data_IF_582352381854
#
_entry.id   IF_582352381854
#
_cell.length_a   1.000
_cell.length_b   1.000
_cell.length_c   1.000
_cell.angle_alpha   90.00
_cell.angle_beta   90.00
_cell.angle_gamma   90.00
#
_symmetry.space_group_name_H-M   'P 1'
#
loop_
_entity.id
_entity.type
_entity.pdbx_description
1 polymer ?
#
# COMPACT_ATOMS: atom_id res chain seq x y z
N UNK A 1 -4.91 -12.28 2.69
CA UNK A 1 -6.01 -11.59 3.11
C UNK A 1 -5.70 -10.02 3.15
N UNK A 2 -6.35 -9.24 3.10
CA UNK A 2 -5.89 -7.72 2.96
C UNK A 2 -5.95 -7.59 4.84
N UNK A 3 -5.16 -6.73 5.18
CA UNK A 3 -4.82 -6.27 6.09
C UNK A 3 -6.10 -5.22 6.71
N UNK A 4 -6.59 -6.02 7.81
CA UNK A 4 -8.08 -5.79 8.04
C UNK A 4 -8.00 -3.54 7.69
N UNK A 5 -7.33 -3.03 7.96
CA UNK A 5 -6.89 -1.23 8.02
C UNK A 5 -7.33 -1.24 6.09
N UNK A 6 -7.05 -2.05 5.05
CA UNK A 6 -7.02 -1.03 3.90
C UNK A 6 -8.47 -2.03 3.22
N UNK A 7 -8.94 -2.53 3.82
CA UNK A 7 -10.61 -2.55 3.39
C UNK A 7 -11.16 -1.77 4.17
N UNK A 8 -10.85 -0.85 5.51
CA UNK A 8 -11.78 -0.45 6.11
C UNK A 8 -11.94 1.00 5.99
N UNK A 9 -10.17 1.78 5.14
CA UNK A 9 -9.95 2.14 4.64
C UNK A 9 -10.71 2.93 3.48
N UNK A 10 -10.40 1.67 2.30
CA UNK A 10 -11.38 1.77 1.26
C UNK A 10 -13.15 1.57 1.25
N UNK A 11 -13.22 1.96 2.26
CA UNK A 11 -14.98 1.53 2.76
C UNK A 11 -15.10 2.90 3.23
N UNK A 12 -14.36 3.41 4.04
CA UNK A 12 -14.58 4.81 4.83
C UNK A 12 -14.44 6.19 3.23
N UNK A 13 -13.39 5.47 2.40
CA UNK A 13 -13.07 6.56 1.26
C UNK A 13 -14.45 6.25 0.07
N UNK A 14 -15.06 5.03 0.11
CA UNK A 14 -16.64 5.22 -0.51
C UNK A 14 -17.67 5.48 0.18
N UNK A 15 -17.73 5.71 1.51
CA UNK A 15 -18.73 6.30 2.34
C UNK A 15 -18.72 7.84 2.09
N UNK A 16 -17.71 8.46 1.78
CA UNK A 16 -16.92 9.59 2.23
C UNK A 16 -17.76 10.27 1.00
N UNK A 17 -17.12 9.80 -0.45
CA UNK A 17 -17.67 10.17 -1.60
C UNK A 17 -19.18 10.22 -1.72
N UNK A 18 -19.68 9.01 -1.42
CA UNK A 18 -21.06 8.69 -1.33
C UNK A 18 -21.58 10.24 -0.55
N UNK A 19 -21.27 10.53 0.69
CA UNK A 19 -21.28 12.01 1.32
C UNK A 19 -21.37 13.20 0.51
N UNK A 20 -20.24 13.28 0.16
CA UNK A 20 -19.66 14.41 -0.95
C UNK A 20 -20.69 14.46 -1.91
N UNK A 21 -20.89 13.07 -2.92
CA UNK A 21 -22.20 13.72 -4.00
C UNK A 21 -23.27 14.17 -3.15
N UNK A 22 -23.83 13.67 -2.24
CA UNK A 22 -25.11 13.71 -1.36
C UNK A 22 -25.41 14.65 -1.13
N UNK A 23 -23.98 15.80 -0.57
CA UNK A 23 -23.75 17.05 -0.34
C UNK A 23 -23.98 18.36 -1.40
N UNK A 24 -23.24 17.32 -2.63
CA UNK A 24 -23.18 18.46 -4.26
C UNK A 24 -24.24 18.58 -4.59
N UNK A 25 -25.51 17.20 -4.24
CA UNK A 25 -26.78 17.33 -4.98
C UNK A 25 -27.75 17.76 -4.15
N UNK A 26 -27.60 18.22 -2.77
CA UNK A 26 -28.04 18.69 -1.88
C UNK A 26 -27.98 20.34 -1.90
N UNK A 27 -27.04 20.68 -1.99
CA UNK A 27 -26.22 22.38 -2.29
C UNK A 27 -26.75 22.84 -3.64
N UNK A 28 -27.08 21.73 -4.75
CA UNK A 28 -27.23 22.27 -6.17
C UNK A 28 -28.84 22.56 -5.87
N UNK A 29 -30.02 21.62 -5.10
CA UNK A 29 -31.21 22.06 -4.87
C UNK A 29 -31.53 23.22 -3.90
N UNK A 30 -30.49 23.79 -2.92
CA UNK A 30 -30.80 24.98 -1.99
C UNK A 30 -30.06 26.19 -2.24
N UNK A 31 -30.74 27.07 -1.97
CA UNK A 31 -30.10 27.96 -1.55
C UNK A 31 -29.69 28.26 -0.39
N UNK A 32 -28.29 27.83 -0.02
CA UNK A 32 -27.15 27.82 1.20
C UNK A 32 -26.77 28.89 0.86
N UNK A 33 -25.98 29.79 1.78
CA UNK A 33 -25.52 30.74 2.28
C UNK A 33 -24.22 30.18 1.57
N UNK A 34 -23.23 30.92 1.20
CA UNK A 34 -22.04 30.79 0.47
C UNK A 34 -20.98 30.39 1.16
N UNK A 35 -20.65 30.78 2.45
CA UNK A 35 -19.70 30.71 3.41
C UNK A 35 -20.02 28.97 4.22
N UNK A 36 -20.88 28.86 4.00
CA UNK A 36 -21.65 27.15 4.89
C UNK A 36 -21.08 26.47 3.65
N UNK A 37 -21.10 26.68 2.42
CA UNK A 37 -20.89 25.73 1.23
C UNK A 37 -19.15 25.80 1.31
N UNK A 38 -18.35 26.42 1.69
CA UNK A 38 -17.10 26.43 1.51
C UNK A 38 -16.24 26.45 3.11
N UNK A 39 -17.27 26.48 4.04
CA UNK A 39 -16.59 25.11 5.28
C UNK A 39 -16.69 23.77 5.32
N UNK A 40 -17.91 23.36 4.45
CA UNK A 40 -18.07 21.91 4.53
C UNK A 40 -16.76 21.30 3.11
N UNK A 41 -17.10 22.14 2.21
CA UNK A 41 -16.70 21.40 1.22
C UNK A 41 -15.05 21.31 1.73
N UNK A 42 -14.15 22.37 2.06
CA UNK A 42 -13.31 22.72 2.49
C UNK A 42 -12.82 21.05 4.05
N UNK A 43 -13.65 20.99 4.70
CA UNK A 43 -14.01 20.33 5.88
C UNK A 43 -13.72 18.37 4.85
N UNK A 44 -14.35 18.44 4.06
CA UNK A 44 -14.67 17.26 3.33
C UNK A 44 -13.42 16.78 2.58
N UNK A 45 -12.61 17.73 2.07
CA UNK A 45 -11.38 17.80 1.20
C UNK A 45 -10.45 17.45 2.08
N UNK A 46 -10.27 17.84 3.40
CA UNK A 46 -9.48 17.56 4.36
C UNK A 46 -9.39 15.76 4.82
N UNK A 47 -10.76 15.76 5.45
CA UNK A 47 -11.36 13.99 5.46
C UNK A 47 -11.01 13.17 4.49
N UNK A 48 -11.05 13.87 2.92
CA UNK A 48 -10.56 12.58 1.89
C UNK A 48 -8.81 12.34 1.60
N UNK A 49 -7.99 13.91 2.00
CA UNK A 49 -7.12 13.47 2.09
C UNK A 49 -6.53 12.81 3.43
N UNK A 50 -6.98 13.08 4.54
CA UNK A 50 -6.28 12.38 5.90
C UNK A 50 -6.37 10.68 5.42
N UNK A 51 -7.81 10.37 4.60
CA UNK A 51 -8.12 9.24 4.76
C UNK A 51 -7.25 8.36 3.42
N UNK A 52 -6.78 9.35 2.52
CA UNK A 52 -6.27 9.02 1.51
C UNK A 52 -4.42 8.39 1.97
N UNK A 53 -4.15 9.18 2.97
CA UNK A 53 -2.66 9.17 3.63
C UNK A 53 -2.70 7.70 4.53
N UNK A 54 -3.79 7.75 5.12
CA UNK A 54 -3.41 6.54 6.14
C UNK A 54 -3.69 5.43 4.93
N UNK A 55 -4.17 5.31 3.84
CA UNK A 55 -4.34 4.28 2.86
C UNK A 55 -3.11 4.13 2.54
N UNK A 56 -2.41 4.95 2.01
CA UNK A 56 -0.81 5.03 1.48
C UNK A 56 0.18 4.17 2.61
N UNK A 57 -0.02 5.07 4.31
CA UNK A 57 0.83 4.42 5.32
C UNK A 57 0.76 2.86 5.51
N UNK A 58 -0.81 2.88 5.56
CA UNK A 58 -1.55 1.04 5.72
C UNK A 58 -0.57 0.00 4.65
N UNK A 59 -0.17 0.79 3.30
CA UNK A 59 0.51 -0.14 2.51
C UNK A 59 1.31 -0.90 3.01
N UNK A 60 2.41 0.92 2.96
CA UNK A 60 3.37 0.20 3.45
C UNK A 60 3.87 -0.73 4.64
N UNK A 61 3.30 -0.01 5.80
CA UNK A 61 3.56 -1.23 6.99
C UNK A 61 3.24 -2.68 6.82
N UNK A 62 2.18 -3.08 5.69
CA UNK A 62 1.93 -4.46 5.39
C UNK A 62 3.42 -5.06 4.86
N UNK A 63 3.67 -4.59 3.79
CA UNK A 63 5.30 -5.05 3.26
C UNK A 63 6.08 -5.29 4.21
N UNK A 64 6.10 -3.98 5.48
CA UNK A 64 7.42 -3.59 6.27
C UNK A 64 7.29 -5.48 7.52
N UNK A 65 6.12 -5.52 7.60
CA UNK A 65 5.22 -6.36 8.31
C UNK A 65 6.21 -7.68 7.73
N UNK A 66 5.28 -8.30 6.53
CA UNK A 66 5.87 -8.73 6.03
C UNK A 66 7.51 -9.28 5.63
N UNK A 67 8.15 -8.45 5.36
CA UNK A 67 9.90 -8.57 5.30
C UNK A 67 10.08 -9.10 6.89
N UNK A 68 10.01 -8.14 7.60
CA UNK A 68 10.30 -8.31 9.12
C UNK A 68 9.86 -10.12 9.76
N UNK A 69 8.53 -10.05 10.07
CA UNK A 69 8.33 -11.47 9.92
C UNK A 69 9.34 -12.83 9.12
N UNK A 70 9.40 -12.38 8.26
CA UNK A 70 10.13 -13.39 7.16
C UNK A 70 11.31 -13.78 7.53
N UNK A 71 12.33 -12.42 7.28
CA UNK A 71 13.63 -12.73 7.86
C UNK A 71 13.88 -13.00 9.68
N UNK A 72 12.83 -12.41 10.53
CA UNK A 72 12.85 -12.89 11.73
C UNK A 72 12.49 -14.65 12.04
N UNK A 73 12.03 -15.23 11.28
CA UNK A 73 11.80 -16.52 11.02
C UNK A 73 12.97 -17.62 10.35
N UNK A 74 13.66 -16.68 9.71
CA UNK A 74 15.24 -17.41 9.48
C UNK A 74 15.83 -17.11 10.23
N UNK A 75 15.37 -16.31 11.53
CA UNK A 75 16.87 -16.04 12.41
C UNK A 75 17.47 -14.77 12.67
N UNK A 76 17.51 -14.33 11.63
CA UNK A 76 17.75 -13.05 11.61
C UNK A 76 17.34 -11.83 11.50
N UNK A 77 17.57 -10.61 11.53
CA UNK A 77 17.16 -9.33 11.92
C UNK A 77 17.28 -8.39 10.43
N UNK A 78 16.79 -7.64 10.63
CA UNK A 78 16.44 -6.30 8.96
C UNK A 78 17.28 -5.70 9.76
N UNK A 79 18.22 -4.85 8.59
CA UNK A 79 18.88 -3.85 8.91
C UNK A 79 18.36 -2.93 8.24
N UNK A 80 17.86 -2.88 6.90
CA UNK A 80 16.82 -1.62 5.72
C UNK A 80 15.93 -2.61 4.88
N UNK A 81 15.12 -1.51 4.53
CA UNK A 81 14.28 -1.85 3.60
C UNK A 81 14.76 -0.52 2.68
N UNK A 82 14.31 -0.93 1.77
CA UNK A 82 14.94 0.09 0.56
C UNK A 82 13.54 -0.17 -1.21
N UNK A 83 12.70 0.78 -1.33
CA UNK A 83 11.88 0.52 -2.20
C UNK A 83 12.98 0.74 -3.66
N UNK A 84 12.48 0.34 -4.63
CA UNK A 84 13.21 0.08 -5.92
C UNK A 84 12.74 0.10 -7.23
N UNK A 85 12.67 0.25 -8.02
CA UNK A 85 12.00 -0.19 -9.21
C UNK A 85 12.28 -1.28 -9.66
N UNK A 86 11.12 -2.24 -10.36
CA UNK A 86 11.50 -3.85 -10.83
C UNK A 86 12.84 -3.54 -11.71
N UNK A 87 13.02 -2.79 -12.29
CA UNK A 87 14.28 -2.70 -13.49
C UNK A 87 15.61 -2.88 -12.79
N UNK A 88 15.94 -2.23 -11.62
CA UNK A 88 17.14 -2.29 -10.97
C UNK A 88 17.07 -4.00 -10.07
N UNK A 89 15.77 -5.08 -10.21
CA UNK A 89 15.56 -5.90 -9.43
C UNK A 89 16.00 -7.40 -10.08
N UNK A 90 16.31 -8.69 -9.87
CA UNK A 90 16.63 -9.58 -10.39
C UNK A 90 15.58 -10.32 -11.17
N UNK A 91 13.89 -9.97 -10.26
CA UNK A 91 12.93 -10.07 -10.88
C UNK A 91 12.60 -9.77 -12.56
N UNK A 92 13.20 -8.82 -13.08
CA UNK A 92 13.63 -8.80 -14.05
C UNK A 92 13.13 -9.50 -15.44
N UNK A 93 14.46 -10.43 -15.37
CA UNK A 93 14.51 -11.68 -16.08
C UNK A 93 12.90 -12.18 -15.94
N UNK A 94 12.68 -13.07 -14.38
CA UNK A 94 11.64 -13.94 -13.73
C UNK A 94 10.15 -13.60 -14.34
N UNK A 95 9.71 -11.93 -14.44
CA UNK A 95 8.55 -11.48 -14.53
C UNK A 95 8.38 -11.35 -16.45
N UNK A 96 8.98 -11.96 -16.90
CA UNK A 96 9.34 -11.79 -18.69
C UNK A 96 7.87 -12.68 -19.32
N UNK A 97 7.61 -13.58 -18.39
CA UNK A 97 6.15 -14.67 -18.87
C UNK A 97 5.10 -13.95 -17.86
N UNK A 98 5.16 -13.34 -17.14
CA UNK A 98 4.12 -12.87 -16.48
C UNK A 98 4.33 -11.74 -15.98
N UNK A 99 4.31 -10.48 -16.71
CA UNK A 99 4.50 -9.33 -16.10
C UNK A 99 3.19 -8.56 -15.50
N UNK A 100 2.98 -8.69 -14.55
CA UNK A 100 1.80 -7.76 -13.87
C UNK A 100 2.16 -6.44 -13.48
N UNK A 101 1.27 -5.57 -14.38
CA UNK A 101 1.82 -4.10 -13.82
C UNK A 101 1.13 -4.18 -11.91
N UNK A 102 1.98 -3.36 -10.91
CA UNK A 102 2.02 -2.67 -10.15
C UNK A 102 2.14 -3.43 -8.77
N UNK A 103 3.12 -4.73 -8.78
CA UNK A 103 4.01 -4.81 -7.99
C UNK A 103 4.87 -3.97 -7.22
N UNK A 104 5.24 -4.06 -5.80
CA UNK A 104 6.08 -3.62 -5.06
C UNK A 104 7.12 -3.96 -4.96
N UNK A 105 8.91 -3.18 -5.29
CA UNK A 105 9.79 -4.34 -5.30
C UNK A 105 10.59 -3.55 -4.12
N UNK A 106 11.26 -4.44 -3.39
CA UNK A 106 12.33 -4.07 -2.25
C UNK A 106 13.43 -4.76 -2.28
N UNK A 107 14.89 -3.68 -1.62
CA UNK A 107 15.90 -4.44 -1.97
C UNK A 107 15.82 -4.87 -0.26
N UNK A 108 16.27 -5.52 0.64
CA UNK A 108 16.19 -5.88 2.41
C UNK A 108 17.76 -6.45 2.48
N UNK A 109 18.20 -5.36 3.27
CA UNK A 109 19.32 -5.71 3.90
C UNK A 109 19.36 -6.50 5.35
N UNK A 110 19.48 -7.51 5.74
CA UNK A 110 19.42 -8.25 6.61
C UNK A 110 21.06 -9.04 7.53
N UNK A 111 20.77 -9.85 8.46
CA UNK A 111 22.22 -10.24 9.15
C UNK A 111 21.20 -11.27 9.89
N UNK A 112 22.05 -12.60 9.56
CA UNK A 112 21.93 -13.55 9.90
C UNK A 112 23.30 -14.24 10.44
N UNK A 113 23.65 -14.89 11.57
CA UNK A 113 24.68 -15.89 11.80
C UNK A 113 25.81 -14.50 11.87
N UNK A 114 25.98 -13.11 11.98
CA UNK A 114 26.76 -11.95 12.28
C UNK A 114 27.47 -11.80 10.37
N UNK A 115 26.38 -12.24 9.83
CA UNK A 115 26.73 -11.76 8.20
C UNK A 115 25.50 -11.34 7.83
N UNK A 116 25.77 -10.15 6.82
CA UNK A 116 25.02 -9.32 6.40
C UNK A 116 24.77 -9.94 4.85
N UNK A 117 23.44 -10.24 4.48
CA UNK A 117 22.77 -10.97 3.37
C UNK A 117 22.08 -9.99 2.43
N UNK A 118 21.84 -9.88 0.96
CA UNK A 118 21.09 -9.15 0.79
C UNK A 118 19.79 -10.52 0.08
N UNK A 119 18.85 -9.67 0.42
CA UNK A 119 17.44 -10.23 -0.52
C UNK A 119 16.51 -9.26 -1.07
N UNK A 120 15.49 -10.14 -2.18
CA UNK A 120 14.54 -8.90 -2.98
C UNK A 120 13.09 -9.64 -2.48
N UNK A 121 12.34 -8.66 -1.91
CA UNK A 121 11.36 -8.65 -1.95
C UNK A 121 10.34 -7.91 -3.48
N UNK A 122 8.89 -8.82 -3.45
CA UNK A 122 8.01 -8.46 -4.24
C UNK A 122 6.58 -8.09 -3.64
N UNK A 123 6.49 -7.18 -3.32
CA UNK A 123 5.19 -6.92 -2.78
C UNK A 123 3.73 -7.29 -3.64
N UNK A 124 2.69 -8.10 -2.87
CA UNK A 124 1.70 -7.85 -3.61
C UNK A 124 0.90 -6.62 -3.35
N UNK A 125 0.48 -5.68 -4.76
CA UNK A 125 -0.37 -4.71 -4.33
C UNK A 125 -1.84 -5.20 -4.35
N UNK A 126 -2.04 -5.56 -3.32
CA UNK A 126 -3.68 -6.06 -2.73
C UNK A 126 -4.75 -5.60 -3.33
N UNK A 127 -4.95 -3.85 -3.49
CA UNK A 127 -5.87 -3.33 -4.20
C UNK A 127 -6.32 -3.71 -5.77
N UNK A 128 -5.03 -4.67 -6.51
CA UNK A 128 -5.29 -4.24 -8.17
C UNK A 128 -5.23 -6.10 -8.27
N UNK A 129 -5.21 -6.85 -6.99
CA UNK A 129 -4.51 -8.34 -7.51
C UNK A 129 -5.56 -9.61 -6.66
N UNK A 130 -6.35 -9.75 -7.32
CA UNK A 130 -7.23 -10.57 -6.77
C UNK A 130 -6.36 -12.20 -6.23
N UNK A 131 -5.30 -12.47 -7.03
CA UNK A 131 -5.02 -13.83 -6.85
C UNK A 131 -3.00 -13.48 -5.76
N UNK A 132 -2.97 -13.77 -5.02
CA UNK A 132 -1.85 -13.18 -4.11
C UNK A 132 -0.79 -14.01 -4.61
N UNK A 133 0.47 -13.65 -5.10
CA UNK A 133 1.76 -13.82 -5.57
C UNK A 133 2.16 -15.13 -4.82
N UNK A 134 2.62 -16.55 -5.34
CA UNK A 134 2.98 -17.52 -4.65
C UNK A 134 4.30 -16.84 -3.75
N UNK A 135 4.48 -17.31 -2.54
CA UNK A 135 5.79 -17.45 -1.61
C UNK A 135 6.91 -17.31 -2.14
N UNK A 136 7.21 -18.62 -2.88
CA UNK A 136 8.08 -19.11 -3.64
C UNK A 136 8.35 -18.11 -5.02
N UNK A 137 7.63 -16.77 -5.13
CA UNK A 137 8.02 -15.95 -6.70
C UNK A 137 8.08 -14.84 -6.11
N UNK A 138 8.28 -14.48 -4.37
CA UNK A 138 7.85 -13.10 -3.74
C UNK A 138 9.67 -12.64 -3.36
N UNK A 139 9.84 -14.09 -2.88
CA UNK A 139 11.47 -13.98 -2.59
C UNK A 139 12.74 -14.17 -3.18
N UNK A 140 13.75 -13.64 -3.22
CA UNK A 140 15.16 -14.05 -3.85
C UNK A 140 16.17 -13.78 -2.52
N UNK A 141 16.72 -14.88 -2.31
CA UNK A 141 17.15 -14.55 -0.79
C UNK A 141 19.06 -14.77 -1.75
N UNK A 142 19.92 -13.92 -1.65
CA UNK A 142 21.15 -14.09 -2.01
C UNK A 142 22.47 -14.57 -0.80
#
# INVERSE_FOLDING_TARGET
MFPLYGKISVGILCVTLLFALFFWNYYKKREIRSSTKFVISSTLVLIMAVCFFVTLYAKDEKHTTEINNKIKNMGGVVVSIQSTEKSATPFTNWDRMIARPKDDYFKVIYTIQNQNKTAWFKGDNALYKEVPTPEKEKWIFE
#
